data_IF_262374474676
#
_entry.id   IF_262374474676
#
_cell.length_a   1.000
_cell.length_b   1.000
_cell.length_c   1.000
_cell.angle_alpha   90.00
_cell.angle_beta   90.00
_cell.angle_gamma   90.00
#
_symmetry.space_group_name_H-M   'P 1'
#
loop_
_entity.id
_entity.type
_entity.pdbx_description
1 polymer ?
#
# COMPACT_ATOMS: atom_id res chain seq x y z
N UNK A 1 -46.38 44.49 -20.24
CA UNK A 1 -47.12 44.59 -21.47
C UNK A 1 -48.00 42.62 -20.81
N UNK A 2 -49.28 42.42 -20.90
CA UNK A 2 -49.37 40.93 -20.58
C UNK A 2 -49.11 40.35 -21.74
N UNK A 3 -49.02 38.78 -21.83
CA UNK A 3 -48.86 37.99 -23.02
C UNK A 3 -48.91 36.45 -22.38
N UNK A 4 -49.77 35.95 -22.10
CA UNK A 4 -50.16 34.76 -21.51
C UNK A 4 -50.07 33.95 -22.90
N UNK A 5 -49.50 32.86 -23.23
CA UNK A 5 -50.06 31.18 -23.41
C UNK A 5 -49.53 29.78 -22.36
N UNK A 6 -50.31 29.20 -22.47
CA UNK A 6 -50.58 27.68 -21.61
C UNK A 6 -50.24 26.84 -22.87
N UNK A 7 -49.97 25.63 -22.25
CA UNK A 7 -50.49 24.43 -23.08
C UNK A 7 -50.05 23.15 -22.05
N UNK A 8 -51.06 22.76 -21.19
CA UNK A 8 -51.61 22.02 -20.67
C UNK A 8 -51.16 20.50 -21.72
N UNK A 9 -50.86 19.35 -20.96
CA UNK A 9 -52.04 18.64 -19.76
C UNK A 9 -50.71 17.54 -19.46
N UNK A 10 -51.67 16.78 -18.20
CA UNK A 10 -50.89 15.44 -17.38
C UNK A 10 -51.83 14.59 -17.58
N UNK A 11 -51.80 13.53 -16.50
CA UNK A 11 -50.68 12.97 -15.42
C UNK A 11 -50.67 10.89 -15.73
N UNK A 12 -49.82 10.74 -14.66
CA UNK A 12 -49.80 9.13 -14.60
C UNK A 12 -49.30 8.87 -13.52
N UNK A 13 -50.35 8.37 -12.27
CA UNK A 13 -50.16 7.42 -11.09
C UNK A 13 -50.26 6.46 -11.60
N UNK A 14 -49.70 5.25 -11.11
CA UNK A 14 -49.88 3.76 -10.84
C UNK A 14 -48.60 2.98 -10.05
N UNK A 15 -48.50 3.00 -8.71
CA UNK A 15 -49.25 2.25 -7.64
C UNK A 15 -49.28 0.76 -7.77
N UNK A 16 -48.24 0.35 -6.83
CA UNK A 16 -48.32 -1.41 -6.48
C UNK A 16 -47.53 -1.88 -7.18
N UNK A 17 -47.32 -3.03 -5.99
CA UNK A 17 -47.41 -3.80 -4.70
C UNK A 17 -46.45 -5.02 -4.66
N UNK A 18 -46.00 -4.75 -3.44
CA UNK A 18 -45.25 -6.13 -2.42
C UNK A 18 -45.44 -7.21 -3.39
N UNK A 19 -44.16 -8.16 -3.07
CA UNK A 19 -43.94 -9.52 -2.96
C UNK A 19 -42.71 -9.80 -1.95
N UNK A 20 -42.47 -10.07 -0.88
CA UNK A 20 -42.33 -11.47 0.03
C UNK A 20 -42.68 -12.68 -1.02
N UNK A 21 -41.36 -13.82 -0.56
CA UNK A 21 -40.78 -13.72 0.54
C UNK A 21 -40.64 -15.20 0.09
N UNK A 22 -39.69 -15.58 1.19
CA UNK A 22 -39.33 -17.47 1.59
C UNK A 22 -39.22 -18.25 0.56
N UNK A 23 -37.33 -19.05 0.10
CA UNK A 23 -37.66 -20.31 0.79
C UNK A 23 -36.91 -20.88 0.50
N UNK A 24 -35.14 -21.25 1.31
CA UNK A 24 -34.78 -22.33 2.27
C UNK A 24 -33.71 -23.29 1.05
N UNK A 25 -32.73 -23.44 1.89
CA UNK A 25 -32.03 -24.45 2.00
C UNK A 25 -31.03 -24.94 3.02
N UNK A 26 -30.78 -25.46 4.19
CA UNK A 26 -30.19 -25.54 5.14
C UNK A 26 -29.82 -26.99 4.44
N UNK A 27 -28.59 -27.39 4.38
CA UNK A 27 -28.17 -29.09 4.62
C UNK A 27 -26.73 -29.02 5.71
N UNK A 28 -27.26 -29.89 6.56
CA UNK A 28 -26.70 -31.01 7.59
C UNK A 28 -26.85 -31.99 7.29
N UNK A 29 -25.18 -32.85 8.06
CA UNK A 29 -25.24 -33.91 7.57
C UNK A 29 -24.52 -34.72 6.43
N UNK A 30 -23.40 -35.38 7.34
CA UNK A 30 -23.43 -36.28 8.14
C UNK A 30 -21.79 -37.17 8.20
N UNK A 31 -21.16 -36.80 9.15
CA UNK A 31 -20.42 -38.34 9.58
C UNK A 31 -20.00 -39.43 8.79
N UNK A 32 -18.39 -39.66 9.76
CA UNK A 32 -18.27 -41.25 9.13
C UNK A 32 -16.37 -40.72 9.70
N UNK A 33 -16.77 -41.44 10.78
CA UNK A 33 -16.12 -42.64 12.03
C UNK A 33 -14.74 -43.28 10.95
N UNK A 34 -13.97 -43.68 11.63
CA UNK A 34 -13.29 -45.26 11.54
C UNK A 34 -11.63 -44.87 10.82
N UNK A 35 -10.43 -45.22 11.27
CA UNK A 35 -9.80 -46.34 12.38
C UNK A 35 -8.62 -45.70 12.94
N UNK A 36 -8.15 -45.09 13.47
CA UNK A 36 -7.79 -46.34 14.71
C UNK A 36 -5.98 -46.77 14.37
N UNK A 37 -5.00 -46.41 15.06
CA UNK A 37 -4.24 -46.86 15.64
C UNK A 37 -3.91 -46.41 16.16
N UNK A 38 -3.43 -46.58 17.73
CA UNK A 38 -3.06 -47.04 18.78
C UNK A 38 -1.44 -47.61 19.12
N UNK A 39 -0.41 -46.54 19.81
CA UNK A 39 0.43 -47.42 20.71
C UNK A 39 0.64 -46.29 22.22
N UNK A 40 -0.20 -47.26 22.93
CA UNK A 40 0.12 -46.42 24.26
C UNK A 40 1.90 -47.29 24.21
N UNK A 41 2.60 -46.03 25.71
CA UNK A 41 2.97 -46.68 26.32
C UNK A 41 3.62 -45.88 27.63
N UNK A 42 3.57 -45.59 28.82
CA UNK A 42 2.85 -45.97 30.12
C UNK A 42 4.13 -44.58 30.44
N UNK A 43 4.09 -43.61 31.19
CA UNK A 43 3.46 -43.45 32.16
C UNK A 43 4.94 -43.55 33.47
N UNK A 44 5.49 -41.95 33.66
CA UNK A 44 5.73 -42.09 35.55
C UNK A 44 6.33 -40.42 35.60
N UNK A 45 5.30 -40.20 36.68
CA UNK A 45 5.23 -39.02 37.13
C UNK A 45 6.75 -39.18 38.53
N UNK A 46 6.98 -37.64 38.61
CA UNK A 46 7.68 -37.60 39.70
C UNK A 46 7.67 -35.71 40.00
N UNK A 47 7.03 -35.36 41.06
CA UNK A 47 7.22 -33.99 40.88
C UNK A 47 8.66 -33.62 42.22
N UNK A 48 8.98 -32.17 41.85
CA UNK A 48 9.66 -31.52 42.20
C UNK A 48 9.86 -29.90 42.28
N UNK A 49 8.74 -29.44 42.56
CA UNK A 49 8.69 -27.52 43.40
C UNK A 49 9.76 -26.92 42.85
N UNK A 50 9.04 -25.77 42.41
CA UNK A 50 8.91 -24.24 42.68
C UNK A 50 9.57 -23.49 41.92
N UNK A 51 9.83 -21.87 42.00
CA UNK A 51 9.48 -21.09 40.33
C UNK A 51 10.23 -20.48 39.66
N UNK A 52 9.67 -20.19 38.54
CA UNK A 52 10.07 -18.75 38.28
C UNK A 52 10.63 -17.43 37.99
N UNK A 53 10.66 -16.44 37.31
CA UNK A 53 11.34 -15.96 35.82
C UNK A 53 12.07 -15.39 35.25
N UNK A 54 12.52 -15.41 34.23
CA UNK A 54 12.70 -14.55 32.91
C UNK A 54 13.75 -15.32 31.07
N UNK A 55 12.16 -15.62 30.90
CA UNK A 55 12.53 -16.34 29.31
C UNK A 55 12.26 -14.74 28.31
N UNK A 56 13.28 -14.45 28.27
CA UNK A 56 13.09 -13.72 26.95
C UNK A 56 12.90 -14.55 25.90
N UNK A 57 12.05 -14.30 24.95
CA UNK A 57 11.89 -14.94 23.59
C UNK A 57 12.91 -15.03 23.00
N UNK A 58 13.43 -16.06 22.48
CA UNK A 58 14.60 -16.00 21.94
C UNK A 58 14.95 -15.43 20.01
N UNK A 59 15.63 -15.09 19.61
CA UNK A 59 16.14 -14.53 18.47
C UNK A 59 16.23 -15.83 18.11
N UNK A 60 15.29 -16.46 17.25
CA UNK A 60 15.23 -17.82 15.71
C UNK A 60 16.16 -17.52 15.15
N UNK A 61 16.95 -18.96 15.21
CA UNK A 61 18.03 -18.98 14.07
C UNK A 61 17.66 -18.90 12.52
N UNK A 62 19.27 -18.27 12.15
CA UNK A 62 19.30 -18.20 11.03
C UNK A 62 19.04 -19.41 10.09
N UNK A 63 18.13 -19.80 9.42
CA UNK A 63 17.81 -20.59 8.17
C UNK A 63 18.23 -19.98 6.32
N UNK A 64 19.38 -19.96 6.79
CA UNK A 64 19.82 -19.32 4.94
C UNK A 64 19.02 -20.56 3.96
N UNK A 65 17.88 -20.09 3.17
CA UNK A 65 17.36 -20.52 1.90
C UNK A 65 16.89 -19.16 1.72
N UNK A 66 17.61 -19.45 0.68
CA UNK A 66 17.48 -18.54 -0.61
C UNK A 66 15.79 -18.33 -1.21
N UNK A 67 14.90 -17.92 -0.64
CA UNK A 67 13.39 -18.40 -1.26
C UNK A 67 13.61 -17.06 -1.42
N UNK A 68 13.13 -16.59 -2.38
CA UNK A 68 12.27 -15.28 -2.95
C UNK A 68 11.44 -14.73 -2.05
N UNK A 69 11.70 -14.65 -0.78
CA UNK A 69 10.45 -14.50 0.10
C UNK A 69 9.50 -13.78 -0.35
N UNK A 70 8.26 -14.27 -0.56
CA UNK A 70 6.73 -12.67 -0.50
C UNK A 70 6.73 -11.81 0.12
N UNK A 71 6.77 -10.35 -0.08
CA UNK A 71 7.25 -9.15 1.28
C UNK A 71 6.52 -9.62 2.15
N UNK A 72 7.07 -9.07 3.35
CA UNK A 72 6.11 -8.70 4.54
C UNK A 72 5.04 -7.80 4.30
N UNK A 73 3.76 -8.31 4.68
CA UNK A 73 2.34 -7.27 4.51
C UNK A 73 2.45 -6.65 5.99
N UNK A 74 2.50 -5.70 5.76
CA UNK A 74 2.20 -4.83 7.07
C UNK A 74 1.14 -3.86 7.10
N UNK A 75 0.87 -3.12 8.37
CA UNK A 75 -0.09 -2.40 8.89
C UNK A 75 0.91 -0.84 9.36
N UNK A 76 0.26 0.57 8.63
CA UNK A 76 0.76 1.69 8.90
C UNK A 76 1.40 1.45 10.19
N UNK A 77 0.74 0.96 11.85
CA UNK A 77 1.08 1.25 12.39
C UNK A 77 2.15 0.77 12.69
N UNK A 78 2.97 -1.27 11.97
CA UNK A 78 4.13 -1.59 11.91
C UNK A 78 5.24 -0.47 11.46
N UNK A 79 4.62 0.55 10.70
CA UNK A 79 5.73 1.52 9.89
C UNK A 79 6.31 2.53 10.69
N UNK A 80 5.03 2.71 11.69
CA UNK A 80 5.22 3.59 12.82
C UNK A 80 5.97 3.19 14.14
N UNK A 81 5.95 2.28 14.51
CA UNK A 81 7.34 1.13 14.96
C UNK A 81 8.63 1.06 14.60
N UNK A 82 8.54 0.92 13.29
CA UNK A 82 10.69 1.46 12.81
C UNK A 82 11.15 2.57 13.39
N UNK A 83 10.43 3.97 13.51
CA UNK A 83 11.39 4.99 14.46
C UNK A 83 10.84 5.95 14.48
N UNK A 84 11.31 7.02 14.92
CA UNK A 84 10.46 8.40 15.33
C UNK A 84 10.14 8.92 13.89
N UNK A 85 8.58 9.80 14.51
CA UNK A 85 7.86 10.48 13.21
C UNK A 85 8.75 11.66 12.85
N UNK A 86 8.62 12.33 11.94
CA UNK A 86 9.07 13.95 11.51
C UNK A 86 8.73 14.74 12.98
N UNK A 87 9.99 15.32 13.03
CA UNK A 87 9.83 16.82 14.02
C UNK A 87 9.59 18.31 13.73
N UNK A 88 8.97 18.59 14.43
CA UNK A 88 8.63 19.99 13.70
C UNK A 88 9.85 21.23 13.69
N UNK A 89 10.38 21.61 12.31
CA UNK A 89 11.19 22.32 12.34
C UNK A 89 12.32 21.97 12.09
N UNK A 90 13.00 20.50 11.56
CA UNK A 90 13.49 19.63 11.21
C UNK A 90 13.03 19.19 9.60
N UNK A 91 14.20 19.30 8.84
CA UNK A 91 14.42 18.50 7.53
C UNK A 91 15.14 17.77 6.81
N UNK A 92 14.35 16.87 6.65
CA UNK A 92 14.97 15.42 6.24
C UNK A 92 14.51 15.03 4.83
N UNK A 93 15.23 13.73 3.99
CA UNK A 93 14.63 13.83 3.06
C UNK A 93 14.23 12.17 2.99
N UNK A 94 13.40 11.87 1.47
CA UNK A 94 12.44 10.48 1.86
C UNK A 94 12.78 10.66 0.13
N UNK A 95 13.54 8.79 -0.23
CA UNK A 95 13.25 8.59 -1.79
C UNK A 95 12.01 8.10 -2.31
N UNK A 96 11.17 8.93 -3.46
CA UNK A 96 9.94 8.36 -3.89
C UNK A 96 10.62 7.77 -5.39
N UNK A 97 9.98 6.78 -5.92
CA UNK A 97 9.49 6.29 -7.22
C UNK A 97 8.42 5.98 -7.75
N UNK A 98 7.68 5.95 -8.66
CA UNK A 98 6.70 5.39 -9.39
C UNK A 98 7.29 4.46 -10.43
N UNK A 99 6.19 3.15 -9.83
CA UNK A 99 6.60 1.88 -11.05
C UNK A 99 5.44 1.40 -11.61
N UNK A 100 5.35 1.37 -13.01
CA UNK A 100 4.20 1.08 -13.61
C UNK A 100 5.01 0.08 -14.39
N UNK A 101 4.24 -1.34 -14.68
CA UNK A 101 4.61 -2.03 -15.52
C UNK A 101 6.12 -2.50 -15.30
N UNK A 102 6.22 -2.38 -14.57
CA UNK A 102 8.39 -2.38 -14.32
C UNK A 102 9.17 -1.56 -14.50
N UNK A 103 8.26 -0.46 -14.90
CA UNK A 103 9.49 0.67 -15.28
C UNK A 103 9.19 2.36 -14.31
N UNK A 104 9.95 2.65 -13.88
CA UNK A 104 10.17 3.86 -13.33
C UNK A 104 9.49 5.17 -13.95
N UNK A 105 8.63 6.01 -13.38
CA UNK A 105 8.11 7.15 -14.57
C UNK A 105 9.33 8.33 -14.36
N UNK A 106 9.52 9.63 -14.94
CA UNK A 106 10.14 10.87 -14.52
C UNK A 106 9.01 11.42 -13.59
N UNK A 107 9.56 11.88 -12.54
CA UNK A 107 9.03 12.86 -11.29
C UNK A 107 8.79 14.03 -11.98
N UNK A 108 7.68 14.72 -11.83
CA UNK A 108 7.23 16.26 -11.64
C UNK A 108 8.16 16.60 -10.63
N UNK A 109 8.66 18.02 -10.64
CA UNK A 109 9.00 18.65 -9.91
C UNK A 109 8.18 19.84 -8.83
N UNK A 110 7.71 19.41 -7.98
CA UNK A 110 6.64 20.01 -7.48
C UNK A 110 6.82 20.60 -5.80
N UNK A 111 5.92 21.78 -5.52
CA UNK A 111 6.22 22.14 -3.96
C UNK A 111 5.06 22.03 -3.52
N UNK A 112 4.84 21.20 -2.74
CA UNK A 112 3.55 20.71 -1.96
C UNK A 112 3.00 21.26 -0.70
N UNK A 113 1.87 21.25 -0.16
CA UNK A 113 1.52 21.23 1.00
C UNK A 113 2.50 21.21 2.11
N UNK A 114 1.90 21.31 3.24
CA UNK A 114 2.55 20.75 4.68
C UNK A 114 4.63 21.25 4.98
N UNK A 115 5.03 21.46 3.52
CA UNK A 115 6.69 21.58 3.88
C UNK A 115 7.07 20.59 2.83
N UNK A 116 6.33 19.77 2.15
CA UNK A 116 7.08 18.51 1.44
C UNK A 116 6.97 19.22 -0.34
N UNK A 117 8.45 18.78 -0.24
CA UNK A 117 9.04 19.16 -1.62
C UNK A 117 9.44 18.22 -2.44
N UNK A 118 9.21 17.96 -3.67
CA UNK A 118 9.72 17.05 -4.70
C UNK A 118 10.45 17.16 -5.62
N UNK A 119 11.54 16.85 -6.14
CA UNK A 119 12.26 17.06 -7.02
C UNK A 119 12.59 16.07 -8.16
N UNK A 120 12.91 16.54 -9.26
CA UNK A 120 12.68 15.71 -10.66
C UNK A 120 13.50 13.97 -10.41
N UNK A 121 14.14 13.85 -9.24
CA UNK A 121 14.97 12.61 -9.16
C UNK A 121 14.25 11.79 -8.59
N UNK A 122 13.04 12.41 -8.23
CA UNK A 122 12.17 11.51 -7.07
C UNK A 122 12.81 11.60 -5.39
N UNK A 123 13.40 12.98 -4.98
CA UNK A 123 13.83 12.89 -3.85
C UNK A 123 12.64 14.00 -3.09
N UNK A 124 12.25 13.62 -1.85
CA UNK A 124 11.50 14.58 -1.25
C UNK A 124 11.82 14.91 -0.34
N UNK A 125 12.29 16.09 -0.05
CA UNK A 125 12.44 16.97 0.93
C UNK A 125 11.21 17.19 1.96
N UNK A 126 11.33 16.82 3.40
CA UNK A 126 10.17 17.17 4.22
C UNK A 126 10.55 18.12 5.40
N UNK A 127 9.87 19.32 5.39
CA UNK A 127 9.98 20.24 6.60
C UNK A 127 8.78 20.70 7.28
N UNK A 128 8.99 19.94 8.45
CA UNK A 128 7.52 20.07 8.91
C UNK A 128 7.40 21.36 9.26
N UNK A 129 6.94 22.37 9.66
CA UNK A 129 6.65 23.92 9.97
C UNK A 129 6.58 23.91 11.52
N UNK A 130 7.89 24.95 12.00
CA UNK A 130 7.86 24.91 13.27
C UNK A 130 6.50 25.42 14.22
N UNK A 131 6.52 24.69 15.12
CA UNK A 131 5.32 25.10 16.00
C UNK A 131 4.06 23.53 15.46
N UNK A 132 4.31 23.08 14.53
CA UNK A 132 3.12 21.68 14.15
C UNK A 132 2.84 21.16 14.49
N UNK A 133 2.62 19.82 14.35
CA UNK A 133 2.04 18.98 14.85
C UNK A 133 3.62 18.01 15.13
N UNK A 134 3.93 16.63 15.99
CA UNK A 134 5.51 16.35 16.05
C UNK A 134 4.93 14.84 15.95
N UNK A 135 5.68 13.99 15.13
CA UNK A 135 5.36 12.48 15.12
C UNK A 135 5.18 12.32 13.55
N UNK A 136 4.16 11.16 13.52
CA UNK A 136 3.81 10.42 12.27
C UNK A 136 2.32 11.43 12.03
N UNK A 137 2.49 12.55 11.69
CA UNK A 137 1.34 13.55 11.09
C UNK A 137 1.28 13.75 10.24
N UNK A 138 2.64 13.56 9.46
CA UNK A 138 2.68 13.99 7.77
C UNK A 138 2.75 11.72 7.25
N UNK A 139 1.79 11.72 6.39
CA UNK A 139 1.63 10.68 5.62
C UNK A 139 1.98 10.25 4.37
N UNK A 140 2.27 9.12 3.53
CA UNK A 140 2.02 9.21 2.03
C UNK A 140 1.04 10.08 1.29
N UNK A 141 -0.32 9.98 2.14
CA UNK A 141 -0.99 10.97 1.68
C UNK A 141 -0.69 12.38 1.17
N UNK A 142 0.05 13.36 2.07
CA UNK A 142 0.45 14.31 2.14
C UNK A 142 1.95 14.54 0.43
N UNK A 143 2.29 13.10 0.43
CA UNK A 143 3.54 13.40 -0.69
C UNK A 143 2.47 12.71 -1.98
N UNK A 144 1.44 12.13 -1.84
CA UNK A 144 0.97 12.13 -3.16
C UNK A 144 -0.51 12.96 -3.53
N UNK A 145 -0.87 13.57 -2.63
CA UNK A 145 -1.82 15.07 -2.85
C UNK A 145 -0.95 16.32 -3.22
N UNK A 146 0.33 16.30 -2.68
CA UNK A 146 1.68 17.40 -3.28
C UNK A 146 2.01 17.18 -4.92
N UNK A 147 2.24 15.83 -4.93
CA UNK A 147 2.19 14.92 -6.70
C UNK A 147 0.76 15.00 -7.21
N UNK A 148 -0.63 15.22 -6.81
CA UNK A 148 -1.61 15.34 -7.96
C UNK A 148 -1.46 13.96 -8.25
N UNK A 149 -1.49 12.76 -7.24
CA UNK A 149 -1.74 10.84 -7.26
C UNK A 149 -2.69 11.37 -6.53
N UNK A 150 -3.13 10.19 -6.79
CA UNK A 150 -4.92 9.39 -5.85
C UNK A 150 -3.83 7.74 -6.10
N UNK A 151 -3.90 7.65 -5.02
CA UNK A 151 -3.28 6.17 -4.66
C UNK A 151 -4.33 5.47 -3.28
N UNK A 152 -4.76 4.41 -3.64
CA UNK A 152 -5.68 3.23 -2.61
C UNK A 152 -4.77 1.85 -3.41
N UNK A 153 -5.50 0.76 -2.44
CA UNK A 153 -5.04 -0.23 -2.81
C UNK A 153 -5.86 -0.86 -4.34
N UNK A 154 -7.10 0.10 -4.71
CA UNK A 154 -8.06 -0.61 -5.72
C UNK A 154 -7.20 0.08 -7.02
N UNK A 155 -6.87 1.24 -7.28
CA UNK A 155 -6.57 2.26 -7.87
C UNK A 155 -5.51 3.13 -7.73
N UNK A 156 -4.64 3.68 -8.71
CA UNK A 156 -3.82 4.62 -9.40
C UNK A 156 -4.31 5.66 -10.16
N UNK A 157 -4.51 6.67 -9.66
CA UNK A 157 -4.44 7.98 -10.66
C UNK A 157 -3.46 9.10 -10.69
N UNK A 158 -3.54 9.50 -11.75
CA UNK A 158 -2.62 10.93 -11.96
C UNK A 158 -3.43 12.23 -12.29
N UNK A 159 -3.26 13.37 -11.35
CA UNK A 159 -3.48 14.70 -11.97
C UNK A 159 -2.86 15.26 -13.05
N UNK A 160 -3.18 16.27 -13.50
CA UNK A 160 -2.07 17.13 -14.98
C UNK A 160 -1.02 17.39 -14.85
N UNK A 161 -0.31 17.19 -13.38
CA UNK A 161 0.88 17.89 -13.21
C UNK A 161 1.55 16.60 -13.74
N UNK A 162 1.48 15.17 -14.14
CA UNK A 162 2.19 14.03 -14.55
C UNK A 162 2.30 14.22 -16.12
N UNK A 163 1.47 15.17 -17.16
CA UNK A 163 1.67 15.02 -18.32
C UNK A 163 1.68 13.30 -19.03
N UNK A 164 0.53 12.83 -18.63
CA UNK A 164 0.59 11.63 -19.25
C UNK A 164 0.48 10.95 -20.74
N UNK A 165 0.54 11.78 -21.27
CA UNK A 165 0.53 11.93 -23.13
C UNK A 165 2.09 11.62 -23.10
N UNK A 166 3.15 12.50 -22.19
CA UNK A 166 4.82 12.21 -22.52
C UNK A 166 5.30 10.93 -21.51
N UNK A 167 4.64 10.82 -20.63
CA UNK A 167 5.42 9.73 -19.93
C UNK A 167 4.70 8.43 -20.45
N UNK A 168 6.15 7.91 -21.31
CA UNK A 168 6.02 6.84 -22.15
C UNK A 168 6.20 5.38 -21.07
N UNK A 169 5.32 4.27 -20.70
CA UNK A 169 5.71 2.53 -20.35
C UNK A 169 5.92 2.03 -21.29
N UNK A 170 7.29 1.26 -21.04
CA UNK A 170 7.73 0.00 -21.86
C UNK A 170 8.44 0.23 -22.78
N UNK A 171 8.59 -0.73 -23.97
CA UNK A 171 9.73 -0.59 -24.97
C UNK A 171 8.31 -0.12 -26.16
N UNK A 172 7.00 0.14 -26.39
CA UNK A 172 6.09 0.25 -26.77
C UNK A 172 5.78 1.83 -27.42
N UNK A 173 6.43 2.43 -26.24
CA UNK A 173 5.72 4.06 -26.04
C UNK A 173 3.83 3.85 -25.59
N UNK A 174 3.76 2.80 -24.62
CA UNK A 174 2.62 3.19 -24.33
C UNK A 174 2.51 4.86 -23.50
N UNK A 175 1.34 5.35 -23.93
CA UNK A 175 1.50 7.04 -23.32
C UNK A 175 0.59 6.31 -21.96
N UNK A 176 1.25 6.74 -20.83
CA UNK A 176 0.00 6.79 -19.44
C UNK A 176 -1.60 6.97 -19.50
N UNK A 177 -1.70 8.01 -20.53
CA UNK A 177 -2.70 7.98 -20.93
C UNK A 177 -3.19 7.81 -21.85
N UNK A 178 -4.44 6.75 -20.90
CA UNK A 178 -5.43 5.16 -21.38
C UNK A 178 -4.91 4.20 -20.52
N UNK A 179 -4.06 3.82 -19.96
CA UNK A 179 -3.96 2.79 -19.12
C UNK A 179 -5.26 3.07 -17.86
N UNK A 180 -5.81 1.90 -17.45
CA UNK A 180 -6.95 2.00 -16.06
C UNK A 180 -6.10 1.05 -15.42
N UNK A 181 -5.25 1.50 -14.49
CA UNK A 181 -4.48 1.67 -13.52
C UNK A 181 -5.11 0.76 -12.21
N UNK A 182 -5.91 0.44 -12.39
CA UNK A 182 -7.05 -0.70 -10.93
C UNK A 182 -6.25 -1.97 -10.84
N UNK A 183 -6.45 -2.07 -9.71
CA UNK A 183 -5.98 -3.75 -9.35
C UNK A 183 -6.83 -4.70 -10.20
N UNK A 184 -6.17 -5.75 -10.82
CA UNK A 184 -6.89 -6.59 -11.28
C UNK A 184 -6.77 -6.17 -13.09
N UNK A 185 -6.29 -5.01 -13.58
CA UNK A 185 -5.95 -4.10 -14.58
C UNK A 185 -4.68 -5.34 -15.02
N UNK A 186 -4.16 -4.63 -16.66
CA UNK A 186 -3.03 -5.22 -17.11
C UNK A 186 -1.58 -4.68 -17.64
N UNK A 187 -0.43 -5.74 -17.86
CA UNK A 187 0.35 -5.07 -18.05
C UNK A 187 1.03 -6.22 -18.54
N UNK A 188 0.80 -5.35 -20.21
CA UNK A 188 0.58 -6.27 -21.08
C UNK A 188 -0.20 -7.87 -21.08
N UNK A 189 0.31 -9.14 -20.76
CA UNK A 189 -0.64 -9.86 -20.83
C UNK A 189 -0.67 -10.39 -19.46
N UNK A 190 -0.09 -9.87 -18.45
CA UNK A 190 -0.09 -10.22 -17.21
C UNK A 190 -0.85 -9.30 -15.96
N UNK A 191 -1.91 -10.04 -14.69
CA UNK A 191 -2.38 -8.89 -13.86
C UNK A 191 -1.93 -8.16 -13.08
N UNK A 192 -1.98 -7.06 -13.27
CA UNK A 192 -1.32 -5.89 -12.35
C UNK A 192 -1.87 -5.22 -10.76
N UNK A 193 -1.32 -4.98 -9.84
CA UNK A 193 -2.48 -4.96 -8.23
C UNK A 193 -1.42 -3.25 -8.46
N UNK A 194 -1.95 -2.19 -7.65
CA UNK A 194 -1.46 -1.26 -6.78
C UNK A 194 -0.93 -1.50 -5.58
N UNK A 195 0.11 -1.11 -5.53
CA UNK A 195 0.98 -1.36 -4.27
C UNK A 195 1.40 -0.74 -3.83
N UNK A 196 2.28 -0.19 -2.57
CA UNK A 196 2.79 0.54 -1.56
C UNK A 196 3.84 -0.20 -1.22
N UNK A 197 5.54 0.18 -1.58
CA UNK A 197 6.40 -0.46 -1.41
C UNK A 197 7.38 0.03 -0.20
N UNK A 198 7.53 -0.19 1.08
CA UNK A 198 8.24 0.70 1.73
C UNK A 198 9.89 -0.28 2.45
N UNK A 199 10.94 0.78 2.06
CA UNK A 199 12.17 0.39 2.16
C UNK A 199 12.29 1.38 3.19
N UNK A 200 13.51 0.13 4.35
CA UNK A 200 13.88 1.17 5.53
C UNK A 200 14.83 1.92 4.86
N UNK A 201 15.75 2.96 5.85
CA UNK A 201 16.52 3.16 5.70
C UNK A 201 17.95 2.61 5.20
N UNK A 202 18.27 2.09 5.94
CA UNK A 202 19.33 0.51 5.59
C UNK A 202 18.63 0.07 4.31
N UNK A 203 17.78 -0.62 4.25
CA UNK A 203 17.09 -0.74 2.66
C UNK A 203 17.91 -0.11 1.75
N UNK A 204 17.53 1.74 1.69
CA UNK A 204 18.19 2.52 0.80
C UNK A 204 19.85 2.69 0.76
N UNK A 205 20.54 2.41 2.01
CA UNK A 205 22.11 2.28 2.20
C UNK A 205 22.64 1.12 1.52
N UNK A 206 22.01 -0.12 2.05
CA UNK A 206 22.78 -1.21 1.55
C UNK A 206 22.48 -1.86 0.43
N UNK A 207 21.33 -1.56 -0.22
CA UNK A 207 20.11 -2.53 -0.98
C UNK A 207 20.08 -3.63 -0.81
N UNK A 208 20.19 -4.01 0.47
CA UNK A 208 18.99 -4.76 1.19
C UNK A 208 18.13 -4.92 0.34
N UNK A 209 17.15 -5.76 0.32
CA UNK A 209 15.14 -5.85 0.01
C UNK A 209 14.88 -6.29 1.36
N UNK A 210 15.00 -5.01 2.24
CA UNK A 210 14.11 -4.84 2.91
C UNK A 210 12.92 -4.48 3.16
N UNK A 211 11.98 -5.05 2.54
CA UNK A 211 10.80 -4.55 1.57
C UNK A 211 9.53 -5.56 2.44
N UNK A 212 8.46 -3.87 2.39
CA UNK A 212 7.01 -4.00 3.11
C UNK A 212 5.93 -3.57 2.52
N UNK A 213 4.95 -4.74 1.92
CA UNK A 213 3.99 -4.43 1.26
C UNK A 213 3.11 -3.48 2.59
N UNK A 214 2.75 -2.60 2.13
CA UNK A 214 1.67 -1.64 2.65
C UNK A 214 0.07 -1.71 2.56
N UNK A 215 -0.43 -2.18 3.67
CA UNK A 215 -1.88 -2.36 2.92
C UNK A 215 -2.92 -1.52 3.50
N UNK A 216 -2.37 -0.29 4.00
CA UNK A 216 -3.26 0.93 3.88
C UNK A 216 -2.02 2.24 3.23
N UNK A 217 -1.62 2.13 2.08
CA UNK A 217 -0.76 3.00 1.59
C UNK A 217 -1.02 4.93 1.83
N UNK A 218 -2.51 5.10 1.91
CA UNK A 218 -2.41 6.42 2.52
C UNK A 218 -2.10 6.77 3.70
N UNK A 219 -2.52 5.72 4.60
CA UNK A 219 -1.85 6.20 5.87
C UNK A 219 -0.59 5.65 6.63
N UNK A 220 0.30 5.02 5.82
CA UNK A 220 1.06 4.65 6.08
C UNK A 220 1.94 6.25 6.66
N UNK A 221 2.75 6.05 7.83
CA UNK A 221 3.52 7.31 8.02
C UNK A 221 4.94 7.82 7.45
N UNK A 222 5.42 8.83 7.69
CA UNK A 222 6.96 8.68 7.35
C UNK A 222 7.70 8.77 8.58
N UNK A 223 8.13 7.98 8.59
CA UNK A 223 9.48 8.31 9.70
C UNK A 223 10.93 9.30 9.57
N UNK A 224 11.42 9.61 10.14
CA UNK A 224 12.37 10.76 10.40
C UNK A 224 14.14 10.09 9.97
N UNK A 225 13.87 8.80 9.95
CA UNK A 225 15.84 8.11 10.12
C UNK A 225 15.58 7.83 8.31
N UNK A 226 14.62 8.80 7.80
CA UNK A 226 14.81 8.37 5.94
C UNK A 226 14.15 7.20 5.59
N UNK A 227 13.23 7.40 4.31
CA UNK A 227 12.79 6.17 3.68
C UNK A 227 13.24 5.59 2.22
N UNK A 228 12.79 4.76 1.70
CA UNK A 228 11.96 4.88 0.43
C UNK A 228 10.93 3.82 0.19
N UNK A 229 10.33 5.10 -0.50
CA UNK A 229 8.91 4.51 -1.47
C UNK A 229 9.25 4.20 -2.65
N UNK A 230 8.01 2.81 -3.12
CA UNK A 230 8.05 2.61 -4.59
C UNK A 230 5.79 2.87 -4.66
N UNK A 231 6.01 3.65 -4.85
CA UNK A 231 4.34 3.41 -5.50
C UNK A 231 4.19 2.71 -6.56
N UNK A 232 3.81 1.51 -6.57
CA UNK A 232 3.53 0.34 -7.86
C UNK A 232 2.01 -0.23 -8.57
N UNK A 233 2.18 0.16 -9.79
CA UNK A 233 0.96 -0.44 -10.41
C UNK A 233 1.61 -1.53 -11.46
N UNK A 234 1.99 -3.38 -10.26
CA UNK A 234 2.78 -4.12 -11.27
C UNK A 234 2.22 -5.17 -11.16
N UNK A 235 2.49 -6.81 -12.40
CA UNK A 235 2.37 -7.87 -11.46
C UNK A 235 3.06 -8.27 -10.69
N UNK A 236 2.88 -9.46 -9.82
CA UNK A 236 4.06 -10.58 -9.07
C UNK A 236 5.06 -10.76 -9.88
N UNK A 237 4.78 -11.14 -11.48
CA UNK A 237 6.32 -11.23 -11.64
C UNK A 237 7.30 -9.96 -11.75
N UNK A 238 6.91 -8.71 -11.53
CA UNK A 238 7.68 -7.68 -11.99
C UNK A 238 7.66 -6.77 -10.15
N UNK A 239 7.78 -6.95 -9.28
CA UNK A 239 7.62 -6.61 -8.06
C UNK A 239 8.48 -5.33 -8.34
N UNK A 240 8.19 -4.18 -7.59
CA UNK A 240 9.01 -3.04 -8.03
C UNK A 240 10.86 -3.45 -7.02
N UNK A 241 11.50 -2.38 -7.53
CA UNK A 241 12.62 -2.33 -6.58
C UNK A 241 12.74 -0.84 -5.98
N UNK A 242 14.22 -0.75 -5.30
CA UNK A 242 14.30 0.61 -4.68
C UNK A 242 14.54 1.32 -5.96
N UNK A 243 13.36 2.65 -5.70
CA UNK A 243 13.62 3.90 -6.46
C UNK A 243 14.62 4.32 -7.02
N UNK A 244 15.30 4.81 -8.54
CA UNK A 244 16.83 4.89 -8.98
C UNK A 244 17.01 6.31 -7.86
N UNK A 245 16.03 7.34 -7.04
CA UNK A 245 16.50 8.11 -5.94
C UNK A 245 17.36 7.62 -5.40
N UNK A 246 17.27 6.49 -4.48
CA UNK A 246 17.68 5.95 -3.23
C UNK A 246 18.91 5.06 -3.76
N UNK A 247 19.09 4.53 -5.52
CA UNK A 247 20.75 4.20 -5.58
C UNK A 247 21.53 4.82 -6.43
N UNK A 248 21.63 6.07 -6.18
CA UNK A 248 22.44 7.12 -6.42
C UNK A 248 22.80 8.20 -5.30
N UNK A 249 22.60 7.81 -3.88
CA UNK A 249 23.35 8.10 -2.98
C UNK A 249 24.44 7.63 -2.38
#
# INVERSE_FOLDING_TARGET
MFGQRRISSPPGAGQGAHGFGHRICMAVLCVGVLVGTACSSEGSASSSTRPRPTDVPGIHDHSSEDSALAPETVLPEDIAALGDGPQPGEQFDVFLGVNVCGRFLEMPSVSGPSGVDVDAAGVVSIAPQPGGPAGHDITVADITDALDISLTTAELGFGPSWDPATATIGTDDTPLAGLDLVTGGSCGTERAEVQLWYYTAEAADSGDRVRMLVTDPQDAPIVSDGAALTIAFAPESSLPTLPPSALNT
#
